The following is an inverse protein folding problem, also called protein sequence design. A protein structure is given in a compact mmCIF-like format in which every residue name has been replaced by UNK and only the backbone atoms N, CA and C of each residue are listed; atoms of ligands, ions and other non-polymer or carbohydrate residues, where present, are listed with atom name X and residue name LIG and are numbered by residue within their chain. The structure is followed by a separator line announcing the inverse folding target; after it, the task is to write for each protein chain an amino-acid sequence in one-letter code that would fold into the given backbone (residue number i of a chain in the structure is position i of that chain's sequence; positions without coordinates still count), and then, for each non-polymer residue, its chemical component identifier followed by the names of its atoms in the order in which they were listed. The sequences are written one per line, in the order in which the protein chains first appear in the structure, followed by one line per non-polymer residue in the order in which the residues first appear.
data_IF_812695059510
#
_entry.id   IF_812695059510
#
_cell.length_a   1.000
_cell.length_b   1.000
_cell.length_c   1.000
_cell.angle_alpha   90.00
_cell.angle_beta   90.00
_cell.angle_gamma   90.00
#
_symmetry.space_group_name_H-M   'P 1'
#
loop_
_entity.id
_entity.type
_entity.pdbx_description
1 polymer ?
#
# COMPACT_ATOMS: atom_id res chain seq x y z
N UNK A 1 -1.30 16.48 15.49
CA UNK A 1 -0.74 15.32 15.10
C UNK A 1 0.74 14.93 15.88
N UNK A 2 1.09 13.93 16.55
CA UNK A 2 2.45 14.03 16.77
C UNK A 2 3.13 13.05 16.22
N UNK A 3 4.25 14.16 15.69
CA UNK A 3 5.80 13.44 14.86
C UNK A 3 6.82 13.40 15.87
N UNK A 4 7.32 12.04 16.25
CA UNK A 4 8.53 11.64 16.45
C UNK A 4 9.63 11.65 16.01
N UNK A 5 10.26 12.13 16.44
CA UNK A 5 11.88 12.03 15.63
C UNK A 5 12.90 10.81 16.20
N UNK A 6 12.92 9.66 15.29
CA UNK A 6 13.25 8.52 15.72
C UNK A 6 14.43 8.17 15.97
N UNK A 7 15.30 8.93 14.81
CA UNK A 7 16.60 8.61 14.63
C UNK A 7 16.81 10.41 13.98
N UNK A 8 18.53 10.53 13.76
CA UNK A 8 18.68 11.69 13.55
C UNK A 8 18.09 12.21 12.31
N UNK A 9 17.65 11.44 11.32
CA UNK A 9 17.14 11.70 9.94
C UNK A 9 15.64 10.93 9.56
N UNK A 10 15.13 9.98 10.95
CA UNK A 10 14.00 9.33 10.69
C UNK A 10 12.90 9.81 11.46
N UNK A 11 11.81 10.33 11.09
CA UNK A 11 10.32 10.42 11.62
C UNK A 11 9.60 9.43 11.74
N UNK A 12 8.90 9.81 12.76
CA UNK A 12 7.23 8.54 12.76
C UNK A 12 6.11 9.25 13.14
N UNK A 13 4.91 9.04 12.43
CA UNK A 13 3.62 9.14 12.99
C UNK A 13 2.62 8.33 12.69
N UNK A 14 1.66 8.28 13.60
CA UNK A 14 0.32 7.73 12.92
C UNK A 14 -0.41 7.94 12.28
N UNK A 15 -1.05 6.82 11.76
CA UNK A 15 -2.20 6.58 10.19
C UNK A 15 -3.28 5.99 11.25
N UNK A 16 -4.18 6.66 11.82
CA UNK A 16 -5.51 5.75 12.14
C UNK A 16 -5.90 4.79 11.12
N UNK A 17 -6.00 3.71 12.12
CA UNK A 17 -7.04 2.28 10.67
C UNK A 17 -8.30 2.30 11.86
N UNK A 18 -9.63 2.51 11.18
CA UNK A 18 -10.62 2.49 11.66
C UNK A 18 -11.27 1.16 11.44
N UNK A 19 -11.61 0.74 13.01
CA UNK A 19 -12.26 -0.33 13.04
C UNK A 19 -10.97 -2.07 12.67
N UNK A 20 -10.10 -1.53 12.81
CA UNK A 20 -8.58 -2.48 13.06
C UNK A 20 -8.59 -2.65 14.61
N UNK A 21 -8.00 -3.66 15.04
CA UNK A 21 -7.24 -4.27 16.35
C UNK A 21 -5.98 -3.08 16.44
N UNK A 22 -5.38 -3.32 15.37
CA UNK A 22 -4.33 -2.43 15.47
C UNK A 22 -4.40 -1.04 15.66
N UNK A 23 -5.79 -0.40 15.30
CA UNK A 23 -5.63 0.78 15.77
C UNK A 23 -5.27 2.32 15.35
N UNK A 24 -4.09 1.92 14.92
CA UNK A 24 -2.75 2.59 13.88
C UNK A 24 -2.05 2.13 13.06
N UNK A 25 -1.26 2.51 11.98
CA UNK A 25 -0.21 2.32 11.40
C UNK A 25 0.71 3.43 11.68
N UNK A 26 2.28 2.91 12.13
CA UNK A 26 3.36 3.53 12.00
C UNK A 26 3.81 3.81 10.46
N UNK A 27 3.98 5.36 10.23
CA UNK A 27 4.26 5.95 8.94
C UNK A 27 5.49 6.03 9.09
N UNK A 28 6.96 5.78 8.26
CA UNK A 28 7.91 6.26 8.60
C UNK A 28 8.81 7.41 7.35
N UNK A 29 9.48 8.40 7.79
CA UNK A 29 9.92 9.13 6.93
C UNK A 29 11.09 9.15 7.08
N UNK A 30 12.12 8.73 6.09
CA UNK A 30 13.55 9.04 6.24
C UNK A 30 14.06 9.98 5.27
N UNK A 31 14.65 10.90 5.51
CA UNK A 31 15.13 12.15 5.07
C UNK A 31 16.31 12.52 4.75
N UNK A 32 17.20 12.41 3.39
CA UNK A 32 18.45 12.80 3.47
C UNK A 32 18.83 13.30 2.14
N UNK A 33 19.77 14.60 2.37
CA UNK A 33 20.24 15.49 0.92
C UNK A 33 19.14 16.39 0.27
N UNK A 34 18.12 16.50 1.34
CA UNK A 34 16.68 17.00 0.26
C UNK A 34 15.77 16.65 -0.09
N UNK A 35 16.06 14.87 0.03
CA UNK A 35 14.65 14.04 -0.67
C UNK A 35 13.92 13.55 0.60
N UNK A 36 13.46 12.85 0.16
CA UNK A 36 12.53 12.47 1.50
C UNK A 36 12.35 10.82 1.04
N UNK A 37 11.87 9.61 1.68
CA UNK A 37 11.02 8.68 1.48
C UNK A 37 10.08 8.44 2.94
N UNK A 38 8.58 8.44 2.37
CA UNK A 38 7.66 8.43 3.15
C UNK A 38 7.47 6.53 2.87
N UNK A 39 7.10 5.86 3.79
CA UNK A 39 7.10 3.88 4.03
C UNK A 39 5.76 4.25 4.63
N UNK A 40 4.99 3.44 3.65
CA UNK A 40 3.75 3.21 3.56
C UNK A 40 2.46 3.72 3.55
N UNK A 41 1.13 4.19 3.28
CA UNK A 41 0.21 4.85 3.11
C UNK A 41 -0.91 4.67 4.26
N UNK A 42 -1.55 4.18 4.60
CA UNK A 42 -2.79 3.67 5.63
C UNK A 42 -3.90 3.02 4.76
N UNK A 43 -5.04 3.07 4.98
CA UNK A 43 -6.51 2.60 4.08
C UNK A 43 -6.64 3.75 3.49
N UNK A 44 -7.04 3.25 2.23
CA UNK A 44 -8.24 3.93 1.23
C UNK A 44 -9.68 4.92 2.38
N UNK A 45 -9.46 5.35 3.04
CA UNK A 45 -10.31 5.67 3.93
C UNK A 45 -10.29 7.11 4.50
N UNK A 46 -11.30 8.00 4.20
CA UNK A 46 -10.75 9.75 4.53
C UNK A 46 -9.80 10.04 5.67
N UNK A 47 -9.99 9.38 6.80
CA UNK A 47 -9.78 9.40 7.96
C UNK A 47 -7.99 9.07 8.04
N UNK A 48 -7.80 7.57 7.20
CA UNK A 48 -6.24 8.11 7.26
C UNK A 48 -5.85 8.98 6.09
N UNK A 49 -6.25 9.20 5.23
CA UNK A 49 -5.93 10.03 4.11
C UNK A 49 -5.79 11.58 4.99
N UNK A 50 -6.77 12.00 5.62
CA UNK A 50 -6.57 13.19 6.83
C UNK A 50 -5.31 12.84 7.78
N UNK A 51 -4.88 11.95 8.30
CA UNK A 51 -3.89 11.45 9.49
C UNK A 51 -2.65 11.56 7.60
N UNK A 52 -2.64 11.17 7.19
CA UNK A 52 -0.95 10.69 6.27
C UNK A 52 -0.62 12.15 5.73
N UNK A 53 -1.80 13.03 5.20
CA UNK A 53 -1.70 14.20 4.76
C UNK A 53 -1.13 15.90 5.67
N UNK A 54 -1.75 14.69 6.88
CA UNK A 54 -1.55 15.90 8.13
C UNK A 54 0.03 15.98 8.56
N UNK A 55 0.65 14.28 8.51
CA UNK A 55 1.92 14.24 8.38
C UNK A 55 3.06 15.17 7.80
N UNK A 56 2.61 14.34 6.40
CA UNK A 56 3.12 15.26 4.95
C UNK A 56 3.44 16.68 5.03
N UNK A 57 2.46 17.52 5.52
CA UNK A 57 2.27 18.82 6.05
C UNK A 57 3.26 19.26 6.39
N UNK A 58 3.09 18.95 7.86
CA UNK A 58 4.15 19.23 9.23
C UNK A 58 5.62 19.07 8.85
N UNK A 59 5.85 17.54 8.01
CA UNK A 59 7.16 17.37 7.64
C UNK A 59 7.41 17.78 6.23
N UNK A 60 7.23 18.94 5.40
CA UNK A 60 7.52 19.69 4.32
C UNK A 60 7.12 18.66 2.74
N UNK A 61 6.75 17.52 2.90
CA UNK A 61 6.76 16.52 1.96
C UNK A 61 6.13 16.95 0.76
N UNK A 62 6.64 17.06 -0.40
CA UNK A 62 5.65 17.51 -1.72
C UNK A 62 6.12 15.62 -2.43
N UNK A 63 5.63 15.74 -3.73
CA UNK A 63 6.07 15.25 -4.83
C UNK A 63 6.93 15.39 -5.62
N UNK A 64 7.90 16.91 -5.33
CA UNK A 64 8.90 17.32 -5.90
C UNK A 64 10.22 16.45 -5.12
N UNK A 65 10.06 16.61 -3.76
CA UNK A 65 11.12 16.31 -2.95
C UNK A 65 10.80 14.49 -2.44
N UNK A 66 9.74 13.94 -2.56
CA UNK A 66 9.81 12.81 -2.09
C UNK A 66 8.94 11.57 -2.77
N UNK A 67 9.40 10.62 -2.73
CA UNK A 67 9.77 8.90 -3.12
C UNK A 67 8.70 8.55 -1.77
N UNK A 68 7.48 7.12 -2.47
CA UNK A 68 6.58 6.86 -1.79
C UNK A 68 7.61 5.56 -1.39
N UNK A 69 7.64 4.95 -0.68
CA UNK A 69 7.70 2.89 -0.65
C UNK A 69 6.68 2.08 0.33
N UNK A 70 5.98 1.35 -0.48
CA UNK A 70 5.19 0.65 -0.05
C UNK A 70 5.94 -1.09 0.17
N UNK A 71 6.05 -1.09 1.61
CA UNK A 71 6.99 -2.27 1.91
C UNK A 71 5.77 -3.66 1.39
N UNK A 72 4.92 -3.80 1.69
CA UNK A 72 3.92 -4.67 0.91
C UNK A 72 2.64 -4.63 0.48
N UNK A 73 2.16 -5.77 -0.62
CA UNK A 73 0.50 -5.08 -0.71
C UNK A 73 -0.60 -5.23 -0.10
N UNK A 74 -0.29 -5.14 1.48
CA UNK A 74 -1.78 -5.31 2.29
C UNK A 74 -2.25 -3.87 2.13
N UNK A 75 -3.58 -4.22 2.55
CA UNK A 75 -4.54 -2.58 1.90
C UNK A 75 -4.04 -1.17 2.70
N UNK A 76 -3.74 -2.08 3.96
CA UNK A 76 -3.55 -0.44 5.46
C UNK A 76 -1.98 -0.25 5.18
N UNK A 77 -1.29 -0.92 4.05
CA UNK A 77 0.07 -0.18 3.55
C UNK A 77 -0.19 0.74 2.64
N UNK A 78 -1.01 0.10 1.45
CA UNK A 78 -1.24 0.76 0.36
C UNK A 78 -2.13 0.99 -0.41
N UNK A 79 -3.18 1.46 0.83
CA UNK A 79 -4.41 2.58 0.13
C UNK A 79 -4.71 3.29 -0.14
N UNK A 80 -3.66 4.90 -0.09
CA UNK A 80 -3.28 5.91 -0.27
C UNK A 80 -2.48 6.02 -1.29
N UNK A 81 -1.88 5.08 -1.88
CA UNK A 81 -0.96 4.86 -3.35
C UNK A 81 -1.34 5.52 -4.15
N UNK A 82 -2.52 4.93 -4.88
CA UNK A 82 -3.17 5.52 -6.11
C UNK A 82 -3.70 6.92 -6.20
N UNK A 83 -4.20 7.03 -4.83
CA UNK A 83 -4.29 8.74 -4.36
C UNK A 83 -3.37 9.63 -4.64
N UNK A 84 -2.00 9.41 -4.04
CA UNK A 84 -0.87 9.96 -4.31
C UNK A 84 -0.23 10.37 -5.29
N UNK A 85 -0.56 8.81 -6.00
CA UNK A 85 0.14 8.75 -7.70
C UNK A 85 -0.05 9.83 -8.46
N UNK A 86 -1.59 10.02 -8.29
CA UNK A 86 -2.30 11.01 -8.79
C UNK A 86 -2.26 12.51 -8.48
N UNK A 87 -2.15 12.64 -7.56
CA UNK A 87 -0.74 13.64 -6.73
C UNK A 87 0.63 14.16 -7.28
N UNK A 88 1.08 13.37 -8.38
CA UNK A 88 2.44 13.21 -8.82
C UNK A 88 3.66 12.82 -7.99
N UNK A 89 3.20 12.05 -7.22
CA UNK A 89 4.20 11.01 -6.13
C UNK A 89 4.77 10.31 -7.05
N UNK A 90 6.07 10.16 -6.89
CA UNK A 90 6.93 8.69 -7.38
C UNK A 90 6.25 7.25 -6.40
N UNK A 91 5.90 6.24 -6.52
CA UNK A 91 5.42 5.15 -5.78
C UNK A 91 6.34 3.63 -5.98
N UNK A 92 7.46 3.20 -5.18
CA UNK A 92 7.81 2.17 -5.18
C UNK A 92 7.61 1.04 -4.46
N UNK A 93 7.74 0.02 -4.95
CA UNK A 93 7.46 -0.93 -4.55
C UNK A 93 7.79 -2.52 -5.09
N UNK A 94 8.14 -3.63 -3.71
CA UNK A 94 9.07 -4.74 -4.63
C UNK A 94 8.28 -5.50 -5.60
N UNK A 95 9.52 -5.79 -6.30
CA UNK A 95 8.59 -6.09 -7.79
C UNK A 95 7.82 -7.61 -7.62
N UNK A 96 7.97 -7.92 -6.70
CA UNK A 96 6.97 -9.71 -6.60
C UNK A 96 5.61 -9.09 -5.95
N UNK A 97 5.62 -8.02 -5.05
CA UNK A 97 4.13 -7.51 -4.95
C UNK A 97 3.74 -7.16 -5.76
N UNK A 98 4.76 -5.41 -6.91
CA UNK A 98 3.91 -5.00 -8.10
C UNK A 98 3.43 -6.10 -8.35
N UNK A 99 3.94 -7.12 -8.88
CA UNK A 99 3.54 -8.13 -10.35
C UNK A 99 1.80 -8.26 -9.46
N UNK A 100 1.93 -8.76 -8.43
CA UNK A 100 0.91 -9.11 -7.72
C UNK A 100 -0.49 -7.94 -7.90
N UNK A 101 -0.25 -6.85 -7.39
CA UNK A 101 -0.90 -5.88 -7.26
C UNK A 101 -1.68 -5.60 -8.80
N UNK A 102 -0.65 -5.45 -9.69
CA UNK A 102 -0.81 -4.98 -11.04
C UNK A 102 -1.62 -6.33 -12.24
N UNK A 103 -1.56 -7.50 -11.76
CA UNK A 103 -1.66 -9.16 -12.35
C UNK A 103 -3.49 -8.74 -12.07
N UNK A 104 -4.14 -8.99 -13.56
CA UNK A 104 -5.17 -8.93 -13.88
C UNK A 104 -6.25 -9.84 -12.65
N UNK A 105 -7.34 -9.15 -12.20
CA UNK A 105 -8.13 -10.20 -11.57
C UNK A 105 -7.79 -11.83 -11.76
N UNK A 106 -8.36 -12.23 -13.00
CA UNK A 106 -8.77 -13.52 -13.23
C UNK A 106 -7.30 -14.21 -13.67
N UNK A 107 -6.45 -13.75 -13.43
CA UNK A 107 -5.34 -14.53 -13.58
C UNK A 107 -4.74 -14.66 -12.22
N UNK A 108 -4.90 -13.97 -11.40
CA UNK A 108 -4.32 -13.90 -9.91
C UNK A 108 -5.39 -15.03 -9.73
N UNK A 109 -6.45 -15.05 -9.43
CA UNK A 109 -7.56 -16.07 -9.08
C UNK A 109 -7.17 -17.40 -9.59
N UNK A 110 -6.81 -17.80 -10.89
CA UNK A 110 -6.46 -18.80 -12.10
C UNK A 110 -4.62 -19.25 -10.84
N UNK A 111 -3.99 -18.23 -10.56
CA UNK A 111 -2.56 -18.46 -10.11
C UNK A 111 -2.86 -19.29 -8.80
N UNK A 112 -3.70 -18.43 -8.17
CA UNK A 112 -4.08 -18.89 -6.63
C UNK A 112 -4.87 -20.06 -6.96
N UNK A 113 -6.09 -20.78 -7.38
CA UNK A 113 -6.32 -22.03 -7.31
C UNK A 113 -5.98 -22.74 -7.84
N UNK A 114 -4.65 -22.75 -8.92
CA UNK A 114 -3.81 -23.69 -9.66
C UNK A 114 -2.62 -23.91 -8.52
N UNK A 115 -2.48 -23.19 -7.25
CA UNK A 115 -1.07 -23.03 -6.61
C UNK A 115 -1.84 -23.92 -5.13
N UNK A 116 -3.09 -23.68 -4.56
CA UNK A 116 -3.86 -24.57 -4.01
C UNK A 116 -3.99 -25.91 -4.18
N UNK A 117 -4.32 -26.51 -5.50
CA UNK A 117 -4.46 -27.58 -5.32
C UNK A 117 -3.03 -28.24 -5.82
N UNK A 118 -2.14 -27.77 -5.86
CA UNK A 118 -0.87 -28.52 -5.67
C UNK A 118 -0.66 -28.03 -4.94
N UNK A 119 -0.61 -27.41 -3.46
CA UNK A 119 -0.49 -27.78 -2.40
C UNK A 119 -1.53 -28.60 -1.42
N UNK A 120 -2.31 -29.78 -2.20
CA UNK A 120 -2.76 -30.43 -1.68
C UNK A 120 -4.31 -29.99 -1.28
N UNK A 121 -4.91 -28.86 -1.76
CA UNK A 121 -6.32 -28.39 -1.13
C UNK A 121 -6.89 -29.46 -2.05
N UNK A 122 -7.76 -29.85 -1.06
CA UNK A 122 -9.20 -30.83 -2.16
C UNK A 122 -9.64 -30.23 -3.01
N UNK A 123 -10.47 -30.04 -4.11
CA UNK A 123 -11.21 -29.39 -4.98
C UNK A 123 -12.47 -28.98 -4.51
N UNK A 124 -13.02 -29.98 -3.89
CA UNK A 124 -14.25 -29.25 -3.56
C UNK A 124 -14.32 -28.01 -2.28
N UNK A 125 -13.10 -28.34 -1.61
CA UNK A 125 -13.02 -27.35 -0.75
C UNK A 125 -12.55 -25.57 -1.31
N UNK A 126 -11.76 -26.06 -2.52
CA UNK A 126 -11.60 -25.04 -3.15
C UNK A 126 -12.80 -24.40 -4.07
N UNK A 127 -13.52 -25.06 -4.80
CA UNK A 127 -14.43 -24.51 -5.17
C UNK A 127 -15.85 -23.76 -4.19
N UNK A 128 -15.60 -24.26 -2.77
CA UNK A 128 -16.59 -23.13 -1.67
C UNK A 128 -15.56 -22.55 -1.56
N UNK A 129 -14.34 -22.22 -1.35
CA UNK A 129 -13.47 -21.09 -1.38
C UNK A 129 -13.54 -19.94 -2.01
N UNK A 130 -13.71 -20.36 -3.50
CA UNK A 130 -14.30 -19.68 -4.81
C UNK A 130 -15.00 -18.84 -4.48
N UNK A 131 -16.43 -19.74 -4.20
CA UNK A 131 -17.44 -18.70 -4.15
C UNK A 131 -18.10 -18.17 -3.31
N UNK A 132 -17.02 -17.82 -2.33
CA UNK A 132 -17.52 -17.31 -0.84
C UNK A 132 -16.59 -16.22 -0.90
N UNK A 133 -15.26 -16.22 -2.07
CA UNK A 133 -14.19 -14.93 -1.71
C UNK A 133 -14.62 -14.01 -3.00
N UNK A 134 -15.59 -12.85 -2.55
CA UNK A 134 -16.01 -12.28 -3.88
C UNK A 134 -14.70 -11.68 -4.34
N UNK A 135 -15.12 -11.61 -5.66
CA UNK A 135 -13.68 -11.15 -6.55
C UNK A 135 -13.45 -9.79 -6.61
N UNK A 136 -14.45 -8.97 -5.54
CA UNK A 136 -13.92 -7.55 -5.36
C UNK A 136 -13.11 -6.62 -4.60
N UNK A 137 -12.27 -7.65 -4.00
CA UNK A 137 -11.08 -6.96 -3.95
C UNK A 137 -9.75 -6.62 -4.17
N UNK A 138 -9.88 -6.39 -5.71
CA UNK A 138 -9.57 -5.25 -6.67
C UNK A 138 -8.71 -3.84 -5.75
N UNK A 139 -7.88 -4.02 -5.42
CA UNK A 139 -6.83 -2.71 -5.25
C UNK A 139 -6.95 -2.39 -7.06
N UNK A 140 -7.76 -1.70 -7.31
CA UNK A 140 -8.05 -0.78 -8.96
C UNK A 140 -6.52 0.05 -8.53
N UNK A 141 -5.29 -0.13 -9.08
CA UNK A 141 -4.17 0.59 -9.59
C UNK A 141 -4.30 0.64 -10.96
N UNK A 142 -4.69 1.91 -11.38
CA UNK A 142 -4.55 2.47 -12.25
C UNK A 142 -3.28 2.90 -12.76
N UNK A 143 -2.41 2.49 -13.05
CA UNK A 143 -0.99 2.72 -13.49
C UNK A 143 -1.49 4.12 -14.46
N UNK A 144 -0.64 4.62 -13.70
CA UNK A 144 -0.21 6.28 -14.65
C UNK A 144 0.26 5.81 -15.64
N UNK A 145 -0.54 5.47 -16.49
CA UNK A 145 0.45 5.33 -18.38
C UNK A 145 1.47 5.64 -18.75
N UNK A 146 2.87 5.38 -18.62
CA UNK A 146 3.94 5.85 -18.87
C UNK A 146 5.30 6.00 -18.19
N UNK A 147 5.61 4.32 -18.18
CA UNK A 147 7.07 4.82 -17.65
C UNK A 147 7.41 2.73 -17.44
N UNK A 148 8.27 2.52 -18.87
CA UNK A 148 8.80 0.87 -18.70
C UNK A 148 10.03 1.33 -17.78
N UNK A 149 10.28 0.30 -16.76
CA UNK A 149 11.18 0.01 -16.17
C UNK A 149 12.63 -1.30 -17.17
#
# INVERSE_FOLDING_TARGET
MNIEQVADNIYAFPIVLPNNPLKWLNCYVVSSGGRNLLIDTGFNRPECREALLGGMRQLGLTADNTDIFLTHLHSDHTGNAAYLAGEGFNILMGRTDHRVVTMPQSEKHRETHARFLREGMPKEDLDLWSAQTPVSMSISYRSAAGTPL
#
